data_IF_290670615698
#
_entry.id   IF_290670615698
#
_cell.length_a   1.000
_cell.length_b   1.000
_cell.length_c   1.000
_cell.angle_alpha   90.00
_cell.angle_beta   90.00
_cell.angle_gamma   90.00
#
_symmetry.space_group_name_H-M   'P 1'
#
loop_
_entity.id
_entity.type
_entity.pdbx_description
1 polymer ?
#
# COMPACT_ATOMS: atom_id res chain seq x y z
N UNK A 1 -3.29 12.03 -23.33
CA UNK A 1 -3.10 13.27 -21.72
C UNK A 1 -1.55 13.07 -21.45
N UNK A 2 -0.71 14.14 -20.65
CA UNK A 2 -0.06 13.82 -20.23
C UNK A 2 0.13 14.09 -18.61
N UNK A 3 0.92 13.28 -17.94
CA UNK A 3 0.43 13.16 -16.06
C UNK A 3 1.80 13.42 -15.60
N UNK A 4 2.52 14.39 -14.85
CA UNK A 4 3.68 14.88 -14.10
C UNK A 4 3.65 13.81 -12.72
N UNK A 5 2.39 13.58 -12.20
CA UNK A 5 2.77 13.10 -10.69
C UNK A 5 1.45 12.30 -10.25
N UNK A 6 1.30 11.21 -9.79
CA UNK A 6 0.30 10.90 -9.00
C UNK A 6 0.48 10.45 -7.71
N UNK A 7 -0.70 10.87 -6.54
CA UNK A 7 -0.26 10.75 -5.03
C UNK A 7 -1.46 9.75 -5.00
N UNK A 8 -0.85 8.25 -4.13
CA UNK A 8 -2.01 7.11 -3.95
C UNK A 8 -2.21 7.18 -2.40
N UNK A 9 -3.22 7.96 -1.47
CA UNK A 9 -3.47 7.72 -0.31
C UNK A 9 -4.83 7.15 -0.08
N UNK A 10 -4.47 6.06 -0.46
CA UNK A 10 -5.91 4.58 -0.26
C UNK A 10 -5.74 3.93 0.65
N UNK A 11 -5.82 3.30 1.58
CA UNK A 11 -5.87 2.21 2.39
C UNK A 11 -7.01 1.56 3.06
N UNK A 12 -7.28 0.40 3.28
CA UNK A 12 -8.29 -0.46 3.36
C UNK A 12 -7.93 -1.42 4.22
N UNK A 13 -8.74 -1.84 5.81
CA UNK A 13 -8.33 -3.29 6.57
C UNK A 13 -10.03 -3.06 7.28
N UNK A 14 -10.49 -4.32 7.27
CA UNK A 14 -11.48 -4.36 8.59
C UNK A 14 -11.39 -4.05 9.54
N UNK A 15 -12.26 -2.73 9.97
CA UNK A 15 -12.05 -2.00 11.65
C UNK A 15 -12.09 -3.15 12.82
N UNK A 16 -12.97 -3.99 12.57
CA UNK A 16 -13.08 -4.76 13.58
C UNK A 16 -12.06 -5.96 13.81
N UNK A 17 -11.14 -6.08 12.83
CA UNK A 17 -10.10 -7.00 13.40
C UNK A 17 -8.81 -5.98 13.43
N UNK A 18 -8.60 -4.39 13.78
CA UNK A 18 -7.71 -3.86 14.06
C UNK A 18 -8.17 -3.87 15.69
N UNK A 19 -8.95 -4.08 16.50
CA UNK A 19 -8.84 -3.49 17.95
C UNK A 19 -8.89 -5.00 18.65
N UNK A 20 -8.14 -6.19 17.51
CA UNK A 20 -7.93 -7.61 18.29
C UNK A 20 -6.44 -8.12 18.34
N UNK A 21 -5.92 -9.10 18.23
CA UNK A 21 -5.03 -9.77 18.25
C UNK A 21 -4.40 -9.83 16.71
N UNK A 22 -3.41 -9.26 16.02
CA UNK A 22 -2.73 -9.87 14.49
C UNK A 22 -2.89 -11.34 14.63
N UNK A 23 -2.17 -12.21 15.27
CA UNK A 23 -2.70 -13.70 15.30
C UNK A 23 -4.03 -13.94 14.67
N UNK A 24 -5.04 -13.31 14.91
CA UNK A 24 -6.38 -13.92 14.33
C UNK A 24 -6.95 -13.39 13.23
N UNK A 25 -5.86 -12.69 12.77
CA UNK A 25 -6.87 -11.79 11.31
C UNK A 25 -6.92 -13.11 10.17
N UNK A 26 -8.19 -12.64 9.57
CA UNK A 26 -8.54 -13.39 8.77
C UNK A 26 -8.05 -13.78 7.76
N UNK A 27 -7.60 -14.70 6.77
CA UNK A 27 -7.61 -15.08 5.81
C UNK A 27 -7.76 -13.84 4.47
N UNK A 28 -9.21 -13.93 4.53
CA UNK A 28 -10.18 -12.60 3.39
C UNK A 28 -9.83 -11.01 4.06
N UNK A 29 -9.43 -11.15 5.26
CA UNK A 29 -8.67 -9.73 5.54
C UNK A 29 -7.78 -9.32 4.82
N UNK A 30 -6.92 -10.18 5.33
CA UNK A 30 -5.28 -10.28 4.87
C UNK A 30 -5.25 -9.95 3.05
N UNK A 31 -6.17 -10.56 2.15
CA UNK A 31 -6.24 -10.53 1.01
C UNK A 31 -6.48 -9.20 0.76
N UNK A 32 -8.00 -8.83 1.35
CA UNK A 32 -8.33 -7.55 0.82
C UNK A 32 -7.71 -6.49 1.24
N UNK A 33 -6.71 -6.42 2.16
CA UNK A 33 -6.00 -5.06 2.69
C UNK A 33 -4.47 -5.25 2.17
N UNK A 34 -3.67 -6.52 1.42
CA UNK A 34 -3.09 -6.53 0.46
C UNK A 34 -3.53 -5.97 -0.51
N UNK A 35 -4.79 -6.59 -1.12
CA UNK A 35 -5.29 -5.81 -2.70
C UNK A 35 -5.26 -4.05 -2.45
N UNK A 36 -5.83 -3.95 -1.68
CA UNK A 36 -6.42 -2.22 -1.51
C UNK A 36 -5.30 -1.31 -1.25
N UNK A 37 -4.48 -1.38 -0.29
CA UNK A 37 -3.19 -1.33 0.50
C UNK A 37 -1.99 -1.49 0.41
N UNK A 38 -1.85 -2.51 -1.02
CA UNK A 38 -0.68 -2.51 -1.60
C UNK A 38 -0.43 -2.83 -3.04
N UNK A 39 -1.38 -3.65 -3.95
CA UNK A 39 -1.37 -3.73 -5.07
C UNK A 39 -2.24 -2.81 -5.72
N UNK A 40 -3.32 -1.81 -5.31
CA UNK A 40 -3.53 -0.91 -6.03
C UNK A 40 -2.26 0.36 -6.31
N UNK A 41 -1.39 0.37 -5.51
CA UNK A 41 -0.51 0.96 -6.13
C UNK A 41 0.57 0.60 -6.94
N UNK A 42 0.28 -0.28 -7.43
CA UNK A 42 0.98 -1.26 -8.73
C UNK A 42 0.29 -0.76 -9.27
N UNK A 43 -1.18 -1.25 -9.71
CA UNK A 43 -2.18 -1.46 -10.57
C UNK A 43 -2.45 -0.15 -11.34
N UNK A 44 -2.06 0.70 -10.36
CA UNK A 44 -2.24 2.58 -10.59
C UNK A 44 -0.28 3.07 -11.34
N UNK A 45 0.39 2.49 -10.51
CA UNK A 45 1.54 2.78 -11.52
C UNK A 45 2.05 2.08 -12.96
N UNK A 46 1.54 1.15 -13.03
CA UNK A 46 1.36 0.61 -14.37
C UNK A 46 0.13 0.88 -15.35
N UNK A 47 -0.56 1.76 -14.87
CA UNK A 47 -1.44 2.34 -15.69
C UNK A 47 -0.63 4.01 -16.16
N UNK A 48 -0.52 4.71 -15.01
CA UNK A 48 0.01 5.52 -15.07
C UNK A 48 1.65 6.34 -16.13
N UNK A 49 2.27 5.00 -16.00
CA UNK A 49 3.60 5.10 -16.57
C UNK A 49 3.43 5.26 -18.12
N UNK A 50 2.42 4.91 -19.24
CA UNK A 50 2.24 5.41 -20.55
C UNK A 50 1.56 6.73 -20.56
N UNK A 51 1.28 7.58 -19.51
CA UNK A 51 1.39 9.06 -19.55
C UNK A 51 2.14 9.76 -18.84
N UNK A 52 3.66 9.08 -18.44
CA UNK A 52 4.58 9.65 -17.89
C UNK A 52 5.85 9.51 -18.92
N UNK A 53 5.52 9.84 -20.17
CA UNK A 53 6.32 9.40 -21.36
C UNK A 53 7.70 10.68 -20.85
N UNK A 54 7.72 11.80 -20.36
CA UNK A 54 8.73 12.72 -19.92
C UNK A 54 9.06 12.83 -18.42
N UNK A 55 8.74 11.72 -18.43
CA UNK A 55 9.39 11.51 -16.45
C UNK A 55 8.12 11.80 -15.51
N UNK A 56 8.12 11.86 -14.35
CA UNK A 56 7.64 12.21 -13.50
C UNK A 56 7.42 11.37 -11.86
N UNK A 57 6.57 11.78 -11.01
CA UNK A 57 6.85 11.22 -9.94
C UNK A 57 5.49 10.58 -9.02
N UNK A 58 5.81 9.37 -8.45
CA UNK A 58 4.47 8.43 -7.88
C UNK A 58 4.97 8.50 -6.15
N UNK A 59 3.81 9.24 -5.57
CA UNK A 59 4.12 9.31 -3.96
C UNK A 59 2.80 8.15 -3.45
N UNK A 60 3.15 7.15 -2.55
CA UNK A 60 2.37 6.79 -1.47
C UNK A 60 2.61 7.00 -0.32
N UNK A 61 1.35 6.73 0.54
CA UNK A 61 1.38 7.42 2.06
C UNK A 61 1.73 5.72 2.97
N UNK A 62 2.55 5.74 3.85
CA UNK A 62 3.23 4.78 4.75
C UNK A 62 2.97 5.31 5.96
N UNK A 63 2.74 4.51 7.21
CA UNK A 63 2.79 4.74 8.64
C UNK A 63 3.79 3.60 9.59
N UNK A 64 4.68 4.60 10.67
CA UNK A 64 5.70 3.81 11.64
C UNK A 64 5.34 2.46 12.07
N UNK A 65 3.90 2.01 11.71
CA UNK A 65 3.21 0.85 12.02
C UNK A 65 4.11 -0.43 10.82
N UNK A 66 4.52 -0.11 9.93
CA UNK A 66 5.03 -1.10 8.69
C UNK A 66 6.87 -0.95 9.40
N UNK A 67 7.11 -0.65 10.04
CA UNK A 67 8.76 -0.73 10.88
C UNK A 67 8.68 -1.03 12.14
N UNK A 68 7.67 -0.79 12.94
CA UNK A 68 7.70 -1.23 14.60
C UNK A 68 6.20 -1.72 14.72
N UNK A 69 5.91 -2.50 15.56
CA UNK A 69 4.59 -2.80 16.12
C UNK A 69 3.78 -1.88 16.61
N UNK A 70 3.33 -1.52 16.47
CA UNK A 70 2.08 -0.31 16.97
C UNK A 70 0.91 -1.23 17.35
N UNK A 71 0.31 -0.33 18.65
CA UNK A 71 -1.11 -0.61 18.73
C UNK A 71 -2.18 -0.43 18.16
N UNK A 72 -3.05 -1.40 18.09
CA UNK A 72 -4.75 -0.85 17.10
C UNK A 72 -4.20 -1.13 15.58
N UNK A 73 -2.82 -1.85 15.52
CA UNK A 73 -2.28 -1.45 13.49
C UNK A 73 -2.29 -2.68 12.56
N UNK A 74 -2.30 -4.13 13.41
CA UNK A 74 -2.38 -5.50 13.50
C UNK A 74 -1.82 -5.52 11.76
N UNK A 75 -2.79 -6.24 10.76
CA UNK A 75 -2.17 -5.99 9.46
C UNK A 75 -2.30 -5.04 8.54
N UNK A 76 -2.80 -3.76 9.03
CA UNK A 76 -1.99 -3.02 8.61
C UNK A 76 -0.80 -2.30 8.37
N UNK A 77 -0.16 -3.12 9.32
CA UNK A 77 1.27 -2.82 9.47
C UNK A 77 2.33 -3.82 8.57
N UNK A 78 1.53 -5.09 8.33
CA UNK A 78 2.09 -5.95 7.38
C UNK A 78 1.75 -5.37 6.04
N UNK A 79 0.76 -4.52 5.54
CA UNK A 79 0.55 -4.24 4.38
C UNK A 79 1.59 -2.99 3.90
N UNK A 80 1.73 -2.18 4.88
CA UNK A 80 2.27 -1.04 4.91
C UNK A 80 3.93 -1.31 5.04
N UNK A 81 4.70 -2.03 5.37
CA UNK A 81 5.99 -3.00 4.83
C UNK A 81 6.01 -3.84 3.73
N UNK A 82 4.84 -4.41 3.24
CA UNK A 82 4.78 -4.64 1.57
C UNK A 82 4.25 -3.55 0.91
N UNK A 83 3.77 -2.51 1.12
CA UNK A 83 4.25 -0.83 0.25
C UNK A 83 5.48 -0.34 0.08
N UNK A 84 5.91 -0.53 0.82
CA UNK A 84 7.03 0.14 1.39
C UNK A 84 8.57 -0.61 0.73
N UNK A 85 8.50 -2.04 0.38
CA UNK A 85 8.83 -2.91 -0.46
C UNK A 85 8.26 -2.85 -1.96
N UNK A 86 7.57 -2.59 -2.09
CA UNK A 86 6.72 -2.57 -3.27
C UNK A 86 7.29 -1.14 -4.48
N UNK A 87 7.16 -0.14 -3.20
CA UNK A 87 8.18 1.18 -3.75
C UNK A 87 9.45 1.18 -4.25
N UNK A 88 10.23 0.41 -3.37
CA UNK A 88 11.42 -0.22 -3.85
C UNK A 88 11.87 -1.12 -5.07
N UNK A 89 10.67 -1.75 -5.63
CA UNK A 89 10.65 -2.28 -6.81
C UNK A 89 10.16 -1.75 -8.14
N UNK A 90 9.14 -0.73 -8.01
CA UNK A 90 8.50 0.24 -8.92
C UNK A 90 9.39 0.88 -9.09
N UNK A 91 10.38 1.29 -7.84
CA UNK A 91 11.44 2.61 -8.73
C UNK A 91 12.46 2.28 -9.29
N UNK A 92 12.67 0.72 -9.56
CA UNK A 92 13.83 0.26 -10.12
C UNK A 92 13.35 0.09 -11.70
N UNK A 93 11.31 -0.86 -11.60
CA UNK A 93 11.18 -1.14 -12.84
C UNK A 93 11.20 0.76 -13.12
#
# INVERSE_FOLDING_TARGET
GKLDFLVHAIAFSDKDELTGRYVETTRDNFLRTMDISVFSFTTIAKRAEPLMAEGGSLLTLTYYGAEKVMPHYNVMGVAKAALEASVRYLAVD
#
